data_IF_627843280959
#
_entry.id   IF_627843280959
#
_cell.length_a   1.000
_cell.length_b   1.000
_cell.length_c   1.000
_cell.angle_alpha   90.00
_cell.angle_beta   90.00
_cell.angle_gamma   90.00
#
_symmetry.space_group_name_H-M   'P 1'
#
loop_
_entity.id
_entity.type
_entity.pdbx_description
1 polymer ?
#
# COMPACT_ATOMS: atom_id res chain seq x y z
N UNK A 1 8.18 4.28 -5.91
CA UNK A 1 9.04 2.82 -5.10
C UNK A 1 7.65 1.95 -5.52
N UNK A 2 7.92 0.83 -5.20
CA UNK A 2 6.92 -0.36 -5.82
C UNK A 2 7.64 -1.57 -4.36
N UNK A 3 6.48 -2.11 -3.64
CA UNK A 3 7.26 -3.15 -2.95
C UNK A 3 5.97 -4.08 -2.99
N UNK A 4 5.88 -5.57 -2.34
CA UNK A 4 5.24 -6.64 -2.48
C UNK A 4 4.98 -7.14 -0.71
N UNK A 5 3.97 -7.02 -0.37
CA UNK A 5 3.13 -8.00 0.41
C UNK A 5 2.52 -9.10 0.10
N UNK A 6 2.64 -10.42 1.11
CA UNK A 6 2.14 -11.94 0.59
C UNK A 6 1.75 -12.15 -0.77
N UNK A 7 0.67 -11.62 -0.64
CA UNK A 7 -0.25 -11.45 -2.62
C UNK A 7 -0.67 -10.34 -3.05
N UNK A 8 -0.36 -8.97 -2.22
CA UNK A 8 -1.00 -7.75 -3.01
C UNK A 8 0.70 -6.70 -3.42
N UNK A 9 0.24 -5.93 -3.88
CA UNK A 9 1.79 -4.86 -4.40
C UNK A 9 1.38 -3.60 -4.01
N UNK A 10 2.02 -2.36 -3.40
CA UNK A 10 1.70 -1.84 -3.20
C UNK A 10 2.64 -0.34 -3.99
N UNK A 11 2.36 0.43 -4.43
CA UNK A 11 2.73 1.35 -5.56
C UNK A 11 2.89 2.57 -4.39
N UNK A 12 3.53 3.55 -4.92
CA UNK A 12 4.28 4.96 -4.11
C UNK A 12 4.98 5.63 -5.00
N UNK A 13 3.60 6.98 -6.04
CA UNK A 13 3.82 7.55 -6.41
C UNK A 13 5.43 9.01 -5.56
N UNK A 14 5.83 8.64 -5.60
CA UNK A 14 7.15 9.51 -4.87
C UNK A 14 6.94 10.90 -5.15
N UNK A 15 6.97 10.95 -6.59
CA UNK A 15 6.66 12.66 -7.12
C UNK A 15 5.16 13.57 -6.42
N UNK A 16 4.39 12.38 -5.48
CA UNK A 16 3.21 13.46 -5.34
C UNK A 16 3.32 13.38 -3.68
N UNK A 17 4.24 12.38 -3.12
CA UNK A 17 4.93 12.77 -1.74
C UNK A 17 5.36 13.92 -1.69
N UNK A 18 6.02 14.70 -2.60
CA UNK A 18 6.90 15.92 -2.45
C UNK A 18 6.22 17.15 -1.68
N UNK A 19 6.40 17.82 -0.46
CA UNK A 19 5.53 18.61 0.04
C UNK A 19 4.53 18.02 1.13
N UNK A 20 3.87 16.91 1.15
CA UNK A 20 2.86 16.08 2.01
C UNK A 20 3.33 16.27 3.68
N UNK A 21 2.54 16.80 4.00
CA UNK A 21 2.39 17.46 5.25
C UNK A 21 2.33 16.28 6.54
N UNK A 22 1.21 15.68 6.49
CA UNK A 22 0.16 14.70 6.91
C UNK A 22 0.95 13.76 7.39
N UNK A 23 2.01 13.15 6.54
CA UNK A 23 2.22 11.48 6.46
C UNK A 23 1.26 10.37 6.83
N UNK A 24 -0.09 10.70 6.62
CA UNK A 24 -0.86 10.06 7.18
C UNK A 24 -0.89 8.42 6.83
N UNK A 25 0.01 8.10 5.79
CA UNK A 25 -0.18 6.60 5.50
C UNK A 25 0.82 6.14 6.58
N UNK A 26 2.08 6.54 7.01
CA UNK A 26 2.96 6.60 7.50
C UNK A 26 2.48 5.99 9.37
N UNK A 27 1.55 7.07 9.83
CA UNK A 27 0.93 6.71 10.64
C UNK A 27 -0.04 5.49 11.03
N UNK A 28 -0.50 5.70 9.80
CA UNK A 28 -1.88 4.08 9.39
C UNK A 28 -1.49 2.99 9.70
N UNK A 29 -0.29 3.11 9.06
CA UNK A 29 0.40 1.82 9.16
C UNK A 29 1.27 1.04 10.22
N UNK A 30 1.72 2.34 10.85
CA UNK A 30 1.61 2.08 12.43
C UNK A 30 0.74 1.45 13.17
N UNK A 31 -0.06 2.28 13.26
CA UNK A 31 -1.83 2.00 14.20
C UNK A 31 -2.24 1.18 13.93
N UNK A 32 -2.50 0.36 12.54
CA UNK A 32 -3.62 -0.13 11.64
C UNK A 32 -2.82 -1.79 11.14
N UNK A 33 -1.42 -2.03 11.47
CA UNK A 33 -0.87 -2.62 10.71
C UNK A 33 0.68 -3.02 11.61
N UNK A 34 1.72 -2.73 11.26
CA UNK A 34 2.86 -3.20 11.66
C UNK A 34 3.98 -2.32 11.50
N UNK A 35 3.62 -1.67 10.79
CA UNK A 35 4.82 -0.52 10.73
C UNK A 35 5.55 -0.76 9.67
N UNK A 36 5.27 -1.20 8.55
CA UNK A 36 6.25 -1.45 7.55
C UNK A 36 6.43 -0.21 7.11
N UNK A 37 5.70 1.00 6.84
CA UNK A 37 6.52 2.01 5.95
C UNK A 37 6.98 2.97 7.04
N UNK A 38 7.85 3.45 7.25
CA UNK A 38 8.34 4.62 7.88
C UNK A 38 8.70 5.87 7.29
N UNK A 39 8.80 7.09 8.01
CA UNK A 39 9.52 8.17 6.88
C UNK A 39 10.75 8.47 7.25
N UNK A 40 11.13 8.18 5.70
CA UNK A 40 12.44 8.62 5.38
C UNK A 40 12.35 10.04 4.56
N UNK A 41 13.36 11.01 4.61
CA UNK A 41 13.41 12.11 3.97
C UNK A 41 12.06 12.86 3.53
N UNK A 42 11.16 12.86 4.38
CA UNK A 42 9.39 13.37 4.03
C UNK A 42 9.08 12.35 3.51
N UNK A 43 9.29 11.43 2.84
CA UNK A 43 8.86 10.61 2.15
C UNK A 43 8.43 8.98 2.83
N UNK A 44 7.45 8.31 2.22
CA UNK A 44 7.26 7.04 2.67
C UNK A 44 8.06 5.99 2.43
N UNK A 45 9.04 5.31 2.95
CA UNK A 45 9.48 4.41 2.54
C UNK A 45 9.73 3.04 3.54
N UNK A 46 10.19 1.46 2.93
CA UNK A 46 10.44 0.57 3.69
C UNK A 46 11.66 0.15 3.48
N UNK A 47 12.15 -0.47 4.94
CA UNK A 47 13.78 -0.81 5.26
C UNK A 47 13.84 -2.17 5.02
N UNK A 48 12.62 -2.72 5.15
CA UNK A 48 12.58 -4.25 5.50
C UNK A 48 12.94 -5.00 4.17
N UNK A 49 13.65 -5.86 3.81
CA UNK A 49 14.12 -7.01 2.84
C UNK A 49 12.53 -7.91 2.21
N UNK A 50 12.86 -7.78 0.97
CA UNK A 50 11.46 -8.11 0.11
C UNK A 50 11.08 -9.44 0.83
N UNK A 51 11.68 -10.01 0.86
CA UNK A 51 11.42 -11.56 1.72
C UNK A 51 10.48 -11.03 3.08
N UNK A 52 11.21 -10.36 3.84
CA UNK A 52 10.35 -9.96 5.80
C UNK A 52 9.27 -9.12 4.62
N UNK A 53 9.26 -8.55 3.95
CA UNK A 53 8.10 -7.48 3.35
C UNK A 53 6.45 -8.83 3.18
N UNK A 54 7.11 -9.80 2.49
CA UNK A 54 6.61 -10.66 2.11
C UNK A 54 5.85 -11.29 3.16
N UNK A 55 6.58 -11.95 4.35
CA UNK A 55 6.42 -11.89 5.45
C UNK A 55 6.10 -11.46 6.53
N UNK A 56 5.71 -9.96 6.62
CA UNK A 56 5.14 -9.59 7.78
C UNK A 56 4.66 -8.70 7.26
N UNK A 57 3.95 -8.17 6.38
CA UNK A 57 2.66 -7.59 5.74
C UNK A 57 1.21 -8.30 5.74
N UNK A 58 0.73 -7.80 6.26
CA UNK A 58 -0.46 -8.46 6.61
C UNK A 58 -1.87 -7.74 5.53
N UNK A 59 -1.01 -7.29 4.16
CA UNK A 59 -1.94 -7.12 3.61
C UNK A 59 -3.44 -6.05 3.84
N UNK A 60 -3.04 -5.00 5.00
CA UNK A 60 -3.84 -4.10 5.40
C UNK A 60 -3.60 -2.78 3.90
N UNK A 61 -4.66 -2.29 3.97
CA UNK A 61 -5.35 -1.07 3.13
C UNK A 61 -5.24 0.65 3.63
N UNK A 62 -4.51 0.21 4.74
CA UNK A 62 -4.81 1.29 5.73
C UNK A 62 -3.92 2.58 4.90
N UNK A 63 -3.42 2.23 4.14
CA UNK A 63 -2.48 3.30 4.25
C UNK A 63 -2.47 3.69 2.75
N UNK A 64 -3.14 3.47 1.69
CA UNK A 64 -3.91 3.70 0.62
C UNK A 64 -5.04 4.63 1.16
N UNK A 65 -5.56 3.76 2.25
CA UNK A 65 -7.06 4.70 2.71
C UNK A 65 -6.64 6.02 3.02
N UNK A 66 -5.78 6.00 3.93
CA UNK A 66 -5.55 7.57 4.57
C UNK A 66 -4.29 8.24 3.82
N UNK A 67 -3.55 8.20 2.94
CA UNK A 67 -3.13 8.70 1.88
C UNK A 67 -3.89 9.20 1.02
N UNK A 68 -4.99 8.53 0.58
CA UNK A 68 -5.97 9.19 -0.30
C UNK A 68 -7.13 10.12 0.12
N UNK A 69 -7.24 9.70 1.70
CA UNK A 69 -8.58 11.03 2.31
C UNK A 69 -7.47 11.72 3.66
N UNK A 70 -6.21 11.76 3.61
CA UNK A 70 -5.41 12.74 4.64
C UNK A 70 -4.47 13.18 3.43
N UNK A 71 -4.03 12.43 2.96
CA UNK A 71 -2.64 12.50 2.61
C UNK A 71 -2.41 13.23 0.81
N UNK A 72 -1.83 12.90 -0.19
CA UNK A 72 -1.71 13.39 -1.43
C UNK A 72 -2.52 12.60 -2.63
N UNK A 73 -2.85 11.57 -1.77
CA UNK A 73 -3.53 10.56 -2.83
C UNK A 73 -2.40 9.26 -4.16
N UNK A 74 -1.09 9.19 -3.10
CA UNK A 74 0.17 8.69 -3.26
C UNK A 74 0.69 7.30 -3.56
N UNK A 75 -0.35 6.59 -2.70
CA UNK A 75 -0.68 4.75 -2.59
C UNK A 75 -1.42 4.77 -3.41
N UNK A 76 -1.07 3.50 -4.31
CA UNK A 76 -2.20 2.39 -4.55
C UNK A 76 -1.85 1.08 -4.35
N UNK A 77 -2.66 0.33 -3.92
CA UNK A 77 -2.62 -1.10 -3.72
C UNK A 77 -3.31 -2.07 -4.56
N UNK A 78 -2.44 -2.59 -5.13
CA UNK A 78 -2.98 -3.85 -6.02
C UNK A 78 -3.40 -4.80 -5.50
N UNK A 79 -4.78 -5.46 -5.64
CA UNK A 79 -5.20 -6.53 -5.32
C UNK A 79 -5.43 -7.86 -5.85
N UNK A 80 -4.22 -8.31 -6.42
CA UNK A 80 -4.48 -9.20 -7.52
C UNK A 80 -5.91 -10.85 -7.29
N UNK A 81 -6.78 -10.67 -7.49
CA UNK A 81 -8.00 -12.44 -7.29
C UNK A 81 -7.67 -12.81 -8.43
N UNK A 82 -7.17 -13.66 -8.40
CA UNK A 82 -6.67 -14.91 -9.00
C UNK A 82 -8.26 -15.94 -9.16
N UNK A 83 -8.87 -15.89 -10.55
CA UNK A 83 -10.06 -16.37 -10.92
C UNK A 83 -11.54 -15.38 -10.80
N UNK A 84 -11.18 -14.22 -10.84
CA UNK A 84 -11.73 -13.34 -10.83
C UNK A 84 -12.63 -13.10 -12.15
N UNK A 85 -11.72 -13.05 -12.80
CA UNK A 85 -11.89 -12.42 -14.62
C UNK A 85 -13.21 -13.64 -14.84
N UNK A 86 -12.73 -14.83 -14.73
CA UNK A 86 -13.01 -16.69 -14.74
C UNK A 86 -14.41 -16.40 -14.19
N UNK A 87 -14.48 -15.88 -13.24
CA UNK A 87 -15.55 -15.84 -12.19
C UNK A 87 -17.02 -14.98 -13.14
N UNK A 88 -16.33 -13.87 -13.45
CA UNK A 88 -17.20 -12.89 -13.55
C UNK A 88 -17.48 -13.13 -14.80
N UNK A 89 -16.88 -13.99 -16.16
CA UNK A 89 -17.07 -14.40 -16.84
C UNK A 89 -18.28 -15.73 -17.62
N UNK A 90 -18.28 -15.89 -16.50
CA UNK A 90 -18.93 -17.33 -16.20
C UNK A 90 -20.62 -16.99 -15.36
N UNK A 91 -20.69 -15.67 -14.52
CA UNK A 91 -22.00 -15.81 -13.79
C UNK A 91 -22.42 -14.24 -14.53
N UNK A 92 -21.82 -13.64 -15.38
CA UNK A 92 -22.29 -12.51 -16.34
C UNK A 92 -22.27 -11.17 -15.43
N UNK A 93 -21.32 -10.95 -14.44
CA UNK A 93 -20.61 -9.60 -13.52
C UNK A 93 -20.17 -8.80 -14.21
N UNK A 94 -19.80 -8.88 -15.69
CA UNK A 94 -19.05 -7.78 -16.33
C UNK A 94 -20.17 -6.99 -17.32
#
# INVERSE_FOLDING_TARGET
MEFSERTIKIIIDEAKCEGCKTHACVEACKTYDRGILVLKDGKPAVELSPEELARRGTECLACEYECWFRGNSAITIEVPFKGLDEYRKKYGTL
#
